data_IF_339135425541
#
_entry.id   IF_339135425541
#
_cell.length_a   1.000
_cell.length_b   1.000
_cell.length_c   1.000
_cell.angle_alpha   90.00
_cell.angle_beta   90.00
_cell.angle_gamma   90.00
#
_symmetry.space_group_name_H-M   'P 1'
#
loop_
_entity.id
_entity.type
_entity.pdbx_description
1 polymer ?
#
# COMPACT_ATOMS: atom_id res chain seq x y z
N UNK A 1 15.28 -3.74 21.15
CA UNK A 1 13.77 -3.38 20.82
C UNK A 1 13.59 -2.73 19.84
N UNK A 2 12.48 -3.79 18.37
CA UNK A 2 12.60 -4.02 17.22
C UNK A 2 11.09 -2.80 16.99
N UNK A 3 11.30 -2.21 15.91
CA UNK A 3 9.99 -1.43 15.57
C UNK A 3 8.27 -2.23 15.66
N UNK A 4 8.07 -3.73 15.84
CA UNK A 4 7.15 -4.45 15.76
C UNK A 4 7.06 -4.64 17.11
N UNK A 5 8.01 -4.46 18.19
CA UNK A 5 7.71 -4.39 19.75
C UNK A 5 7.13 -2.91 19.83
N UNK A 6 7.25 -2.17 18.96
CA UNK A 6 6.82 -0.50 19.67
C UNK A 6 5.84 -0.57 19.58
N UNK A 7 5.10 -1.43 18.67
CA UNK A 7 3.96 -1.37 18.10
C UNK A 7 2.91 -2.66 18.98
N UNK A 8 3.19 -3.16 19.46
CA UNK A 8 2.70 -4.46 20.37
C UNK A 8 1.96 -3.93 21.82
N UNK A 9 1.43 -2.46 22.04
CA UNK A 9 0.59 -2.61 23.51
C UNK A 9 -0.49 -1.43 22.81
N UNK A 10 -0.95 -1.57 21.41
CA UNK A 10 -2.04 -0.68 20.86
C UNK A 10 -2.69 -1.18 19.55
N UNK A 11 -3.30 -2.01 19.52
CA UNK A 11 -4.21 -2.65 18.42
C UNK A 11 -3.75 -2.95 16.82
N UNK A 12 -2.32 -3.69 16.97
CA UNK A 12 -2.46 -4.44 15.60
C UNK A 12 -3.28 -5.10 15.22
N UNK A 13 -4.52 -4.76 15.81
CA UNK A 13 -5.84 -5.62 15.28
C UNK A 13 -6.46 -4.77 14.20
N UNK A 14 -6.46 -3.52 14.49
CA UNK A 14 -6.92 -2.56 13.50
C UNK A 14 -6.69 -2.22 12.17
N UNK A 15 -5.55 -3.02 11.84
CA UNK A 15 -5.01 -3.56 9.95
C UNK A 15 -5.76 -3.69 9.21
N UNK A 16 -6.11 -3.44 8.14
CA UNK A 16 -6.80 -3.99 6.98
C UNK A 16 -5.49 -4.76 6.57
N UNK A 17 -5.89 -6.29 6.52
CA UNK A 17 -4.87 -7.19 6.33
C UNK A 17 -5.94 -8.20 5.63
N UNK A 18 -5.58 -8.14 4.34
CA UNK A 18 -6.62 -8.76 3.24
C UNK A 18 -6.63 -10.00 3.73
N UNK A 19 -8.12 -10.46 3.95
CA UNK A 19 -8.46 -11.73 4.53
C UNK A 19 -7.45 -13.03 3.99
N UNK A 20 -7.04 -12.99 2.86
CA UNK A 20 -6.45 -14.31 2.00
C UNK A 20 -5.08 -13.82 3.11
N UNK A 21 -4.46 -13.31 4.13
CA UNK A 21 -3.26 -13.40 4.41
C UNK A 21 -3.72 -14.21 6.51
N UNK A 22 -4.98 -13.39 6.75
CA UNK A 22 -5.38 -14.37 8.05
C UNK A 22 -5.21 -15.55 8.44
N UNK A 23 -3.98 -16.49 8.24
CA UNK A 23 -4.01 -18.20 8.33
C UNK A 23 -4.84 -18.82 9.87
N UNK A 24 -5.90 -19.05 9.99
CA UNK A 24 -6.00 -20.17 11.04
C UNK A 24 -5.90 -21.54 10.01
N UNK A 25 -5.30 -22.58 11.35
CA UNK A 25 -5.15 -23.36 10.05
C UNK A 25 -5.48 -24.86 11.22
N UNK A 26 -6.04 -25.09 11.37
CA UNK A 26 -6.27 -26.60 11.90
C UNK A 26 -7.01 -27.70 11.40
N UNK A 27 -6.77 -29.00 11.53
CA UNK A 27 -7.06 -30.23 11.42
C UNK A 27 -8.13 -30.31 10.50
N UNK A 28 -7.87 -31.55 9.75
CA UNK A 28 -8.60 -32.42 9.12
C UNK A 28 -8.83 -33.54 9.96
N UNK A 29 -9.83 -34.09 9.95
CA UNK A 29 -9.78 -35.71 9.49
C UNK A 29 -10.21 -36.16 8.27
N UNK A 30 -9.69 -37.72 8.07
CA UNK A 30 -9.83 -38.71 7.26
C UNK A 30 -11.09 -39.58 7.02
N UNK A 31 -12.14 -39.88 6.41
CA UNK A 31 -12.59 -41.36 6.16
C UNK A 31 -12.81 -41.41 4.78
N UNK A 32 -12.21 -42.49 3.85
CA UNK A 32 -12.45 -43.18 2.62
C UNK A 32 -13.61 -43.36 2.05
N UNK A 33 -13.89 -43.68 0.99
CA UNK A 33 -14.36 -44.59 0.27
C UNK A 33 -14.19 -44.50 -1.34
N UNK A 34 -13.31 -45.45 -2.36
CA UNK A 34 -13.64 -44.92 -3.71
C UNK A 34 -13.87 -46.32 -4.15
N UNK A 35 -14.80 -46.54 -5.44
CA UNK A 35 -13.56 -46.70 -6.40
C UNK A 35 -14.36 -45.91 -8.18
N UNK A 36 -12.94 -46.14 -8.96
CA UNK A 36 -12.56 -46.29 -9.99
C UNK A 36 -14.21 -45.70 -11.42
N UNK A 37 -14.39 -44.62 -12.20
CA UNK A 37 -12.90 -43.70 -13.47
C UNK A 37 -13.11 -45.31 -14.67
N UNK A 38 -13.66 -44.70 -16.11
CA UNK A 38 -13.13 -43.75 -16.32
C UNK A 38 -14.48 -42.66 -17.15
N UNK A 39 -14.41 -41.50 -17.28
CA UNK A 39 -13.96 -40.66 -18.47
C UNK A 39 -13.99 -41.04 -20.01
N UNK A 40 -14.16 -40.10 -21.18
CA UNK A 40 -13.93 -38.57 -21.16
C UNK A 40 -15.25 -38.40 -21.68
N UNK A 41 -15.57 -36.40 -22.15
CA UNK A 41 -15.20 -35.37 -21.60
C UNK A 41 -15.83 -34.11 -22.32
N UNK A 42 -15.76 -32.57 -22.24
CA UNK A 42 -15.82 -31.80 -22.71
C UNK A 42 -17.50 -30.84 -22.05
N UNK A 43 -17.35 -29.96 -22.07
CA UNK A 43 -16.64 -28.94 -21.20
C UNK A 43 -17.16 -27.67 -20.62
N UNK A 44 -16.40 -27.39 -19.62
CA UNK A 44 -16.56 -25.75 -19.20
C UNK A 44 -15.86 -25.79 -17.39
N UNK A 45 -15.31 -24.72 -17.11
CA UNK A 45 -15.10 -23.69 -15.96
C UNK A 45 -14.34 -23.99 -14.81
N UNK A 46 -13.09 -23.23 -15.08
CA UNK A 46 -12.46 -22.85 -13.47
C UNK A 46 -12.19 -23.64 -12.63
N UNK A 47 -11.30 -23.25 -11.24
CA UNK A 47 -11.14 -21.64 -11.46
C UNK A 47 -9.03 -22.29 -10.94
N UNK A 48 -8.66 -20.88 -11.59
CA UNK A 48 -6.68 -20.83 -11.65
C UNK A 48 -6.30 -20.81 -9.88
N UNK A 49 -5.29 -21.40 -9.01
CA UNK A 49 -5.01 -21.03 -8.22
C UNK A 49 -4.65 -19.80 -7.22
N UNK A 50 -5.18 -19.27 -6.22
CA UNK A 50 -4.59 -17.99 -5.84
C UNK A 50 -3.58 -18.45 -4.92
N UNK A 51 -2.20 -17.54 -5.49
CA UNK A 51 -0.55 -17.65 -4.54
C UNK A 51 -0.79 -16.85 -3.17
N UNK A 52 -0.45 -17.94 -2.32
CA UNK A 52 -0.08 -17.38 -0.84
C UNK A 52 0.76 -15.74 -0.81
N UNK A 53 0.87 -14.89 0.39
CA UNK A 53 1.93 -13.70 0.22
C UNK A 53 3.38 -14.45 0.77
N UNK A 54 4.05 -13.81 -0.12
CA UNK A 54 5.52 -14.31 -0.39
C UNK A 54 6.70 -13.66 0.65
N UNK A 55 6.27 -12.54 1.09
CA UNK A 55 7.25 -12.05 2.56
C UNK A 55 7.05 -12.23 4.13
N UNK A 56 8.53 -12.62 3.90
CA UNK A 56 8.37 -13.09 5.45
C UNK A 56 7.99 -11.69 6.63
N UNK A 57 7.80 -12.32 7.88
CA UNK A 57 7.65 -11.04 9.32
C UNK A 57 8.58 -10.36 9.15
N UNK A 58 9.86 -11.10 9.16
CA UNK A 58 11.38 -10.73 9.24
C UNK A 58 11.44 -9.40 8.25
N UNK A 59 11.04 -9.69 7.03
CA UNK A 59 11.25 -9.24 5.92
C UNK A 59 10.04 -7.54 5.73
N UNK A 60 8.88 -7.78 6.46
CA UNK A 60 8.33 -6.81 6.60
C UNK A 60 8.82 -5.91 7.27
N UNK A 61 9.46 -6.35 8.71
CA UNK A 61 9.53 -5.55 9.65
C UNK A 61 10.98 -4.87 9.40
N UNK A 62 11.59 -5.61 8.18
CA UNK A 62 12.30 -4.36 7.90
C UNK A 62 12.86 -3.52 7.06
N UNK A 63 11.70 -3.70 6.16
CA UNK A 63 11.24 -2.78 5.31
C UNK A 63 10.10 -1.79 5.68
N UNK A 64 9.61 -2.17 6.62
CA UNK A 64 8.41 -1.15 7.12
C UNK A 64 9.06 0.13 7.26
N UNK A 65 8.63 1.41 7.30
CA UNK A 65 9.29 2.36 7.70
C UNK A 65 8.33 3.26 8.58
N UNK A 66 7.25 2.94 8.30
CA UNK A 66 6.20 3.75 8.99
C UNK A 66 4.42 3.79 8.12
N UNK A 67 3.39 4.42 9.13
CA UNK A 67 2.10 4.33 8.58
C UNK A 67 1.43 5.53 8.34
N UNK A 68 1.20 5.78 6.82
CA UNK A 68 0.54 6.88 6.28
C UNK A 68 -1.07 6.87 6.51
N UNK A 69 -1.42 7.80 6.77
CA UNK A 69 -2.65 8.06 7.29
C UNK A 69 -3.25 9.09 6.77
N UNK A 70 -4.55 9.30 5.83
CA UNK A 70 -4.95 9.92 4.91
C UNK A 70 -7.05 10.21 5.41
N UNK A 71 -7.36 11.24 6.78
CA UNK A 71 -8.39 11.04 7.24
C UNK A 71 -9.52 11.03 6.49
N UNK A 72 -9.59 12.06 5.82
CA UNK A 72 -10.95 12.29 4.89
C UNK A 72 -11.37 11.16 4.35
N UNK A 73 -10.29 10.26 3.40
CA UNK A 73 -10.45 9.01 2.78
C UNK A 73 -10.53 7.79 3.40
N UNK A 74 -10.07 8.10 4.86
CA UNK A 74 -9.83 7.08 5.37
C UNK A 74 -8.74 5.65 5.30
N UNK A 75 -7.69 6.38 4.91
CA UNK A 75 -6.50 5.46 4.68
C UNK A 75 -5.85 5.77 5.54
N UNK A 76 -5.66 4.29 6.30
CA UNK A 76 -4.63 3.90 7.48
C UNK A 76 -3.45 2.65 6.86
N UNK A 77 -2.38 3.20 5.88
CA UNK A 77 -1.29 1.74 5.81
C UNK A 77 0.03 1.70 5.69
N UNK A 78 0.47 0.62 5.90
CA UNK A 78 2.10 0.22 6.01
C UNK A 78 2.60 1.64 4.88
N UNK A 79 3.82 2.07 5.40
CA UNK A 79 4.89 2.25 4.23
C UNK A 79 6.09 1.56 4.28
N UNK A 80 6.45 0.78 3.10
CA UNK A 80 7.83 0.17 3.05
C UNK A 80 8.62 0.26 1.86
N UNK A 81 9.75 0.53 1.86
CA UNK A 81 10.46 0.37 0.77
C UNK A 81 10.34 -0.51 -0.22
N UNK A 82 10.19 0.49 -1.57
CA UNK A 82 9.94 -0.83 -2.78
C UNK A 82 8.91 -0.85 -3.17
N UNK A 83 8.53 -0.99 -4.63
CA UNK A 83 7.35 -0.81 -5.28
C UNK A 83 6.86 -2.07 -6.53
N UNK A 84 7.64 -3.16 -5.60
CA UNK A 84 7.50 -4.78 -6.15
C UNK A 84 5.56 -5.14 -6.01
N UNK A 85 5.56 -6.15 -6.28
CA UNK A 85 3.57 -6.33 -6.04
C UNK A 85 3.73 -7.42 -4.95
N UNK A 86 5.06 -7.54 -4.44
CA UNK A 86 4.55 -8.39 -3.10
C UNK A 86 4.56 -6.47 -1.71
N UNK A 87 5.24 -5.91 -2.42
CA UNK A 87 5.20 -4.76 -1.18
C UNK A 87 3.76 -3.64 -1.27
N UNK A 88 3.22 -3.78 -2.95
CA UNK A 88 2.01 -3.20 -3.02
C UNK A 88 0.70 -3.82 -3.00
N UNK A 89 0.90 -5.11 -2.72
CA UNK A 89 -0.28 -5.62 -2.00
C UNK A 89 -0.68 -5.32 -0.94
N UNK A 90 0.43 -4.96 -0.22
CA UNK A 90 0.24 -5.48 1.25
C UNK A 90 0.55 -3.61 2.02
N UNK A 91 0.96 -2.73 1.13
CA UNK A 91 1.23 -1.48 1.93
C UNK A 91 1.49 -0.61 1.01
N UNK A 92 1.46 1.38 1.19
CA UNK A 92 2.44 1.85 -0.03
C UNK A 92 3.80 1.22 -0.08
N UNK A 93 4.43 1.80 -0.93
CA UNK A 93 5.69 1.58 -1.74
C UNK A 93 6.59 2.79 -1.80
N UNK A 94 7.41 3.04 -0.72
CA UNK A 94 8.33 4.10 -1.42
C UNK A 94 9.28 3.73 -2.77
N UNK A 95 9.19 4.68 -3.52
CA UNK A 95 10.07 4.70 -4.99
C UNK A 95 11.42 4.54 -4.22
N UNK A 96 12.30 3.68 -4.94
CA UNK A 96 13.83 3.47 -4.90
C UNK A 96 14.05 5.17 -5.26
N UNK A 97 15.19 5.26 -4.60
CA UNK A 97 16.25 6.53 -5.39
C UNK A 97 15.62 8.27 -4.81
N UNK A 98 14.22 7.91 -4.21
CA UNK A 98 13.59 8.91 -3.55
C UNK A 98 13.79 9.38 -2.19
N UNK A 99 13.83 10.38 -1.55
CA UNK A 99 14.57 10.72 -0.42
C UNK A 99 14.08 10.14 0.73
N UNK A 100 14.15 9.55 2.00
CA UNK A 100 13.46 9.47 3.17
C UNK A 100 12.96 10.34 3.78
N UNK A 101 11.46 9.57 4.95
CA UNK A 101 10.94 10.83 5.02
C UNK A 101 11.72 11.42 6.18
N UNK A 102 10.66 13.03 6.36
CA UNK A 102 11.45 14.00 7.19
C UNK A 102 12.63 14.65 6.56
N UNK A 103 13.10 14.30 5.52
CA UNK A 103 14.43 14.65 4.82
C UNK A 103 13.68 15.95 4.32
N UNK A 104 14.79 17.02 3.51
CA UNK A 104 14.47 17.91 2.68
C UNK A 104 14.72 17.59 1.50
N UNK A 105 14.02 17.33 0.29
CA UNK A 105 13.71 16.67 -0.51
C UNK A 105 12.29 16.10 -1.31
N UNK A 106 11.80 15.17 -1.83
CA UNK A 106 11.11 14.72 -2.09
C UNK A 106 10.44 13.13 -1.96
N UNK A 107 9.94 12.48 -0.87
CA UNK A 107 9.53 11.47 -0.82
C UNK A 107 8.42 10.95 -1.39
N UNK A 108 8.47 9.73 -2.23
CA UNK A 108 7.54 9.55 -3.45
C UNK A 108 7.20 7.63 -3.18
N UNK A 109 5.38 8.11 -2.88
CA UNK A 109 5.01 6.96 -2.56
C UNK A 109 3.93 6.04 -3.38
N UNK A 110 3.93 5.13 -3.98
CA UNK A 110 3.09 4.15 -4.73
C UNK A 110 2.06 3.29 -4.23
N UNK A 111 1.11 3.28 -4.71
CA UNK A 111 -0.08 2.88 -4.28
C UNK A 111 -1.15 2.14 -5.07
N UNK A 112 -1.42 0.99 -5.09
CA UNK A 112 -2.34 0.61 -6.30
C UNK A 112 -3.98 1.09 -5.83
N UNK A 113 -4.68 1.37 -6.99
CA UNK A 113 -6.05 1.70 -6.65
C UNK A 113 -7.01 1.07 -6.97
N UNK A 114 -7.36 0.34 -5.69
CA UNK A 114 -8.34 -0.74 -6.11
C UNK A 114 -9.71 -0.28 -6.09
N UNK A 115 -10.68 -1.31 -7.10
CA UNK A 115 -12.12 -1.13 -7.57
C UNK A 115 -12.92 -0.99 -5.79
N UNK A 116 -12.53 -1.60 -5.29
CA UNK A 116 -13.16 -1.79 -3.43
C UNK A 116 -13.07 -0.36 -2.92
N UNK A 117 -14.02 0.20 -2.60
CA UNK A 117 -14.83 1.40 -2.05
C UNK A 117 -13.93 1.41 -0.98
N UNK A 118 -13.44 2.36 0.06
CA UNK A 118 -12.22 2.51 1.02
C UNK A 118 -11.00 1.42 0.93
N UNK A 119 -10.67 1.10 0.03
CA UNK A 119 -9.05 0.08 -0.13
C UNK A 119 -8.27 0.49 -1.56
N UNK A 120 -6.75 0.19 -0.31
CA UNK A 120 -6.13 1.24 -1.18
C UNK A 120 -5.62 2.63 -1.16
N UNK A 121 -5.67 3.19 -2.00
CA UNK A 121 -5.59 4.37 -2.72
C UNK A 121 -6.77 5.32 -3.72
N UNK A 122 -7.91 3.87 -3.59
CA UNK A 122 -9.48 4.15 -4.49
C UNK A 122 -9.83 5.85 -4.49
N UNK A 123 -9.99 6.39 -2.98
CA UNK A 123 -10.63 7.48 -3.39
C UNK A 123 -9.53 8.75 -3.39
N UNK A 124 -8.19 8.69 -3.75
CA UNK A 124 -7.13 9.47 -4.00
C UNK A 124 -7.69 10.88 -4.99
N UNK A 125 -8.70 10.53 -5.51
CA UNK A 125 -9.17 11.91 -6.44
C UNK A 125 -10.04 12.59 -5.04
N UNK A 126 -10.21 12.42 -4.08
CA UNK A 126 -11.80 12.98 -3.24
C UNK A 126 -10.79 14.09 -2.50
N UNK A 127 -9.69 14.35 -2.37
CA UNK A 127 -8.58 15.09 -1.81
C UNK A 127 -8.66 16.79 -3.06
N UNK A 128 -8.28 17.56 -2.14
CA UNK A 128 -8.19 18.82 -2.30
C UNK A 128 -7.23 19.64 -1.83
N UNK A 129 -6.55 20.59 -2.05
CA UNK A 129 -5.27 21.65 -1.46
C UNK A 129 -6.11 22.15 -0.31
N UNK A 130 -4.94 21.44 0.69
CA UNK A 130 -5.55 22.35 2.33
C UNK A 130 -5.59 21.05 2.72
N UNK A 131 -6.13 19.83 2.53
CA UNK A 131 -6.34 18.95 3.60
C UNK A 131 -5.05 18.18 3.98
N UNK A 132 -5.38 17.00 4.78
CA UNK A 132 -4.22 16.71 5.30
C UNK A 132 -3.56 15.27 5.52
N UNK A 133 -2.31 14.91 4.98
CA UNK A 133 -1.81 13.38 5.20
C UNK A 133 -0.69 13.57 6.16
N UNK A 134 -0.83 12.40 7.29
CA UNK A 134 0.03 12.65 8.25
C UNK A 134 0.87 11.25 7.98
N UNK A 135 2.36 11.00 8.13
CA UNK A 135 2.86 9.75 8.60
C UNK A 135 2.99 9.64 9.67
N UNK A 136 2.82 8.68 10.39
CA UNK A 136 3.84 7.67 11.72
C UNK A 136 4.73 6.88 11.52
N UNK A 137 5.88 7.42 11.77
CA UNK A 137 7.18 7.06 11.56
C UNK A 137 7.50 6.37 13.23
N UNK A 138 8.27 5.57 13.78
CA UNK A 138 9.35 4.96 14.76
C UNK A 138 8.97 6.25 15.97
N UNK A 139 10.36 7.61 15.31
CA UNK A 139 10.20 8.39 16.53
C UNK A 139 9.30 9.51 16.79
N UNK A 140 8.29 9.85 15.56
CA UNK A 140 7.70 10.73 15.34
C UNK A 140 6.14 10.87 14.50
N UNK A 141 5.43 11.75 15.04
CA UNK A 141 4.19 11.94 13.85
C UNK A 141 5.06 13.04 12.69
N UNK A 142 4.66 13.10 11.28
CA UNK A 142 4.99 14.00 10.30
C UNK A 142 3.67 14.40 9.75
N UNK A 143 2.90 15.35 10.02
CA UNK A 143 2.14 15.88 9.33
C UNK A 143 2.27 16.89 7.41
N UNK A 144 1.83 16.60 7.06
CA UNK A 144 2.02 16.93 5.78
C UNK A 144 0.50 18.06 5.06
N UNK A 145 0.19 19.41 4.59
CA UNK A 145 -0.45 19.59 3.63
C UNK A 145 -0.39 19.82 2.29
N UNK A 146 -1.66 19.53 2.22
CA UNK A 146 -1.90 19.20 0.22
C UNK A 146 -1.70 20.42 -0.79
N UNK A 147 -1.03 20.79 -1.28
CA UNK A 147 -0.49 22.20 -1.99
C UNK A 147 -0.94 21.45 -3.43
N UNK A 148 -0.84 20.41 -4.55
CA UNK A 148 -0.90 20.62 -5.58
C UNK A 148 -1.67 18.81 -6.04
N UNK A 149 -2.39 18.65 -7.17
CA UNK A 149 -3.04 17.50 -7.47
C UNK A 149 -2.83 17.87 -9.18
N UNK A 150 -2.47 16.54 -9.56
CA UNK A 150 -2.38 16.39 -10.58
C UNK A 150 -2.97 14.93 -11.49
N UNK A 151 -3.30 14.52 -12.98
CA UNK A 151 -3.16 13.37 -13.59
C UNK A 151 -2.36 13.69 -14.34
N UNK A 152 -1.49 12.81 -14.88
CA UNK A 152 -0.18 12.71 -15.59
C UNK A 152 0.04 11.06 -16.71
N UNK A 153 0.98 11.25 -17.07
CA UNK A 153 1.39 10.06 -17.95
C UNK A 153 2.16 9.35 -17.16
N UNK A 154 2.39 7.91 -17.43
CA UNK A 154 2.54 6.93 -16.36
C UNK A 154 4.31 6.96 -16.86
N UNK A 155 4.64 8.21 -18.20
CA UNK A 155 6.21 7.90 -17.94
C UNK A 155 6.21 9.71 -17.57
N UNK A 156 6.16 9.78 -16.77
CA UNK A 156 5.98 11.46 -16.27
C UNK A 156 7.00 11.43 -14.69
N UNK A 157 8.02 11.42 -15.05
CA UNK A 157 9.00 11.46 -14.14
C UNK A 157 9.05 13.16 -13.32
N UNK A 158 8.35 14.08 -13.63
CA UNK A 158 8.28 15.22 -12.67
C UNK A 158 8.11 14.89 -11.48
N UNK A 159 7.27 13.86 -11.32
CA UNK A 159 6.94 13.91 -9.87
C UNK A 159 7.96 13.41 -8.60
N UNK A 160 9.41 13.18 -9.37
CA UNK A 160 10.29 12.76 -8.27
C UNK A 160 11.54 14.33 -8.01
N UNK A 161 10.98 15.66 -8.75
CA UNK A 161 11.61 16.52 -8.26
C UNK A 161 11.19 16.84 -7.59
N UNK A 162 12.04 17.92 -6.76
CA UNK A 162 12.59 18.47 -5.49
C UNK A 162 13.16 19.88 -5.72
N UNK A 163 12.63 20.85 -4.61
CA UNK A 163 13.03 22.25 -5.25
C UNK A 163 14.20 22.54 -4.04
N UNK A 164 14.57 22.03 -3.15
CA UNK A 164 15.92 21.81 -2.89
C UNK A 164 16.02 22.48 -1.08
N UNK A 165 14.53 22.95 -1.03
CA UNK A 165 14.03 23.76 0.54
C UNK A 165 13.22 22.66 1.08
N UNK A 166 12.35 22.23 0.83
CA UNK A 166 11.36 21.43 1.41
C UNK A 166 11.37 20.34 1.86
N UNK A 167 10.43 20.04 2.46
CA UNK A 167 9.93 17.96 3.08
C UNK A 167 9.17 18.32 1.83
N UNK A 168 9.27 17.56 0.95
CA UNK A 168 7.71 16.87 0.32
C UNK A 168 7.53 15.60 0.32
N UNK A 169 6.05 15.11 0.30
CA UNK A 169 5.49 13.91 0.27
C UNK A 169 4.64 13.87 -0.88
N UNK A 170 5.30 12.84 -1.63
CA UNK A 170 3.99 12.41 -3.10
C UNK A 170 3.74 11.44 -2.79
N UNK A 171 2.25 11.43 -2.76
CA UNK A 171 1.43 9.85 -3.00
C UNK A 171 0.85 9.89 -4.27
N UNK A 172 1.02 8.82 -5.36
CA UNK A 172 0.28 8.43 -6.47
C UNK A 172 -0.14 6.87 -6.80
N UNK A 173 -1.13 7.11 -7.28
CA UNK A 173 -1.80 5.70 -7.83
C UNK A 173 -2.41 5.82 -9.34
N UNK A 174 -2.49 4.60 -9.83
CA UNK A 174 -2.89 4.43 -11.41
C UNK A 174 -4.75 5.06 -11.53
N UNK A 175 -4.96 6.18 -12.63
CA UNK A 175 -5.68 6.52 -12.92
C UNK A 175 -6.38 5.93 -14.57
N UNK A 176 -7.34 5.79 -15.04
CA UNK A 176 -8.85 5.69 -14.14
C UNK A 176 -8.45 4.31 -13.46
N UNK A 177 -9.38 3.98 -12.44
CA UNK A 177 -9.61 2.82 -11.85
C UNK A 177 -9.90 1.32 -12.53
N UNK A 178 -8.67 0.57 -12.56
CA UNK A 178 -8.16 -0.62 -13.21
C UNK A 178 -8.46 -0.45 -15.05
N UNK A 179 -8.53 0.57 -15.52
CA UNK A 179 -7.46 1.39 -16.41
C UNK A 179 -6.19 1.48 -16.33
N UNK A 180 -5.81 2.18 -15.37
CA UNK A 180 -4.20 2.51 -15.00
C UNK A 180 -3.34 3.34 -16.51
N UNK A 181 -4.10 3.86 -17.39
CA UNK A 181 -3.32 4.66 -18.48
C UNK A 181 -3.19 5.69 -17.94
N UNK A 182 -2.66 6.15 -16.91
CA UNK A 182 -2.36 7.88 -16.06
C UNK A 182 -2.11 7.20 -14.62
N UNK A 183 -1.33 8.35 -14.27
CA UNK A 183 -1.48 8.05 -13.01
C UNK A 183 -2.19 9.55 -12.12
N UNK A 184 -2.82 9.30 -11.08
CA UNK A 184 -3.12 10.15 -9.86
C UNK A 184 -2.12 10.88 -9.12
N UNK A 185 -2.01 12.02 -8.88
CA UNK A 185 -0.66 12.45 -8.00
C UNK A 185 -1.08 13.36 -7.06
N UNK A 186 -1.10 13.23 -6.21
CA UNK A 186 -1.27 14.23 -4.69
C UNK A 186 0.34 14.81 -4.35
N UNK A 187 0.69 16.08 -3.81
CA UNK A 187 1.86 16.70 -3.40
C UNK A 187 1.39 17.27 -2.21
N UNK A 188 1.91 16.92 -0.83
CA UNK A 188 2.00 17.38 -0.05
C UNK A 188 3.21 18.30 0.79
N UNK A 189 3.55 19.56 1.33
CA UNK A 189 4.71 19.80 2.00
C UNK A 189 4.52 19.54 3.33
N UNK A 190 5.86 19.04 4.43
CA UNK A 190 5.64 18.92 5.82
C UNK A 190 5.34 20.77 6.27
N UNK A 191 4.51 20.44 7.50
CA UNK A 191 4.04 21.70 8.38
C UNK A 191 5.23 21.46 9.26
N UNK A 192 5.95 22.57 9.75
CA UNK A 192 7.21 22.89 10.61
C UNK A 192 6.55 22.79 11.70
#
# INVERSE_FOLDING_TARGET
>A
MSAIDYYKDEEVETFYIPPELSENNQTAPTITTSPEIPEEDEPADSPAPAKKPKMSKEEMLSRTKGILSIPKIDVKMLIMDGVDDETLRVAVGRLPYTDDLDEIGNCVLAGHRSYTFGKYLNRLNELVTGDKITVQTKNKTLNYTIYKMQIIEPDDFSIIEKNGTDKILTVFTCDPPGIGSHRLVVQAKQDE
#
